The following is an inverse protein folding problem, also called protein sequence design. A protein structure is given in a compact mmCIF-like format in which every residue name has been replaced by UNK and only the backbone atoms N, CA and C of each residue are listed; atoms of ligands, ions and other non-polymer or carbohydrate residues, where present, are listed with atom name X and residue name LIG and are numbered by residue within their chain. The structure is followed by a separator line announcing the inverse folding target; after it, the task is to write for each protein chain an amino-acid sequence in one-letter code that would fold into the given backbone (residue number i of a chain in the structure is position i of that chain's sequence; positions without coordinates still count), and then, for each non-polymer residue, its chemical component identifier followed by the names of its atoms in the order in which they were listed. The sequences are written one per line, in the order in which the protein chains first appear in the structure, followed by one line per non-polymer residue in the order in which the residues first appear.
data_IF_651776913474
#
_entry.id   IF_651776913474
#
_cell.length_a   1.000
_cell.length_b   1.000
_cell.length_c   1.000
_cell.angle_alpha   90.00
_cell.angle_beta   90.00
_cell.angle_gamma   90.00
#
_symmetry.space_group_name_H-M   'P 1'
#
loop_
_entity.id
_entity.type
_entity.pdbx_description
1 polymer ?
#
# COMPACT_ATOMS: atom_id res chain seq x y z
N UNK A 1 -1.43 -5.96 -12.87
CA UNK A 1 0.12 -5.41 -12.70
C UNK A 1 -0.22 -3.80 -13.07
N UNK A 2 0.84 -3.19 -11.70
CA UNK A 2 1.13 -2.02 -12.16
C UNK A 2 2.83 -1.25 -12.13
N UNK A 3 3.28 -1.19 -13.03
CA UNK A 3 4.61 -0.41 -13.17
C UNK A 3 4.80 0.98 -13.25
N UNK A 4 5.69 1.52 -13.41
CA UNK A 4 6.30 2.91 -13.16
C UNK A 4 5.41 3.60 -14.48
N UNK A 5 5.21 2.63 -15.54
CA UNK A 5 5.33 3.67 -16.80
C UNK A 5 3.41 3.02 -17.10
N UNK A 6 3.40 1.83 -17.06
CA UNK A 6 2.05 1.14 -17.24
C UNK A 6 0.94 0.50 -16.47
N UNK A 7 -0.41 0.33 -16.72
CA UNK A 7 -1.09 -0.66 -15.12
C UNK A 7 -1.97 -1.54 -16.93
N UNK A 8 -1.73 -2.85 -16.24
CA UNK A 8 -2.46 -4.11 -16.97
C UNK A 8 -3.39 -4.53 -16.22
N UNK A 9 -4.59 -4.72 -16.73
CA UNK A 9 -5.90 -5.91 -15.90
C UNK A 9 -5.82 -7.15 -16.36
N UNK A 10 -5.07 -7.64 -15.94
CA UNK A 10 -5.62 -9.70 -16.52
C UNK A 10 -6.73 -9.92 -15.89
N UNK A 11 -7.55 -10.76 -16.22
CA UNK A 11 -8.62 -11.56 -15.42
C UNK A 11 -8.23 -12.90 -16.17
N UNK A 12 -8.70 -13.41 -14.89
CA UNK A 12 -8.63 -15.27 -14.64
C UNK A 12 -9.96 -16.19 -14.35
N UNK A 13 -10.47 -16.40 -14.53
CA UNK A 13 -11.70 -17.43 -14.36
C UNK A 13 -11.66 -17.43 -12.49
N UNK A 14 -12.81 -17.51 -11.83
CA UNK A 14 -12.59 -17.86 -10.99
C UNK A 14 -11.77 -19.08 -10.21
N UNK A 15 -12.34 -19.95 -10.90
CA UNK A 15 -11.43 -21.56 -10.41
C UNK A 15 -10.28 -21.85 -10.70
N UNK A 16 -9.48 -20.61 -11.35
CA UNK A 16 -7.97 -20.43 -11.18
C UNK A 16 -7.19 -19.36 -10.11
N UNK A 17 -8.37 -19.05 -8.72
CA UNK A 17 -8.13 -18.82 -7.73
C UNK A 17 -7.95 -19.67 -6.62
N UNK A 18 -7.00 -19.84 -6.24
CA UNK A 18 -7.01 -20.82 -4.88
C UNK A 18 -6.13 -20.08 -3.90
N UNK A 19 -6.52 -20.39 -2.68
CA UNK A 19 -6.28 -19.69 -1.23
C UNK A 19 -6.14 -20.48 -0.65
N UNK A 20 -4.87 -21.16 -0.16
CA UNK A 20 -4.44 -22.16 0.87
C UNK A 20 -4.96 -21.55 2.00
N UNK A 21 -5.55 -22.40 3.31
CA UNK A 21 -5.36 -22.11 4.57
C UNK A 21 -5.09 -22.06 5.66
N UNK A 22 -3.68 -22.77 5.22
CA UNK A 22 -2.38 -23.34 6.47
C UNK A 22 -1.89 -22.44 6.45
N UNK A 23 -1.54 -21.13 5.38
CA UNK A 23 -0.28 -20.38 4.63
C UNK A 23 -0.80 -19.01 3.83
N UNK A 24 0.05 -18.51 4.12
CA UNK A 24 -0.21 -17.22 3.65
C UNK A 24 0.48 -17.47 2.30
N UNK A 25 -0.87 -18.35 1.50
CA UNK A 25 -0.39 -18.51 0.26
C UNK A 25 -1.38 -18.02 -1.31
N UNK A 26 -1.53 -17.73 -1.87
CA UNK A 26 -2.30 -17.54 -2.56
C UNK A 26 -1.92 -18.16 -4.11
N UNK A 27 -2.77 -18.59 -5.03
CA UNK A 27 -2.42 -18.99 -6.58
C UNK A 27 -3.43 -18.36 -7.68
N UNK A 28 -3.01 -17.68 -7.86
CA UNK A 28 -4.02 -17.06 -9.38
C UNK A 28 -3.38 -17.22 -10.75
N UNK A 29 -4.16 -17.49 -11.61
CA UNK A 29 -3.53 -18.68 -12.64
C UNK A 29 -2.65 -19.35 -12.44
N UNK A 30 -1.20 -19.46 -13.07
CA UNK A 30 0.17 -19.81 -12.91
C UNK A 30 0.72 -19.17 -11.81
N UNK A 31 0.92 -18.37 -11.48
CA UNK A 31 1.19 -17.33 -10.63
C UNK A 31 1.03 -17.78 -9.20
N UNK A 32 2.48 -17.84 -8.40
CA UNK A 32 2.01 -18.04 -6.74
C UNK A 32 2.34 -16.28 -6.37
N UNK A 33 1.70 -16.15 -5.16
CA UNK A 33 1.81 -15.01 -4.08
C UNK A 33 2.17 -15.82 -2.52
N UNK A 34 3.17 -15.67 -1.99
CA UNK A 34 2.96 -16.38 -1.07
C UNK A 34 4.20 -15.69 0.13
N UNK A 35 4.15 -15.22 1.81
CA UNK A 35 4.97 -14.73 2.59
C UNK A 35 6.42 -15.03 2.56
N UNK A 36 6.98 -16.05 1.52
CA UNK A 36 8.15 -16.56 1.18
C UNK A 36 8.98 -15.68 -0.50
N UNK A 37 7.87 -14.78 -0.94
CA UNK A 37 7.95 -14.31 -2.25
C UNK A 37 6.83 -14.51 -3.14
N UNK A 38 6.90 -14.12 -4.39
CA UNK A 38 5.83 -14.38 -5.46
C UNK A 38 6.85 -14.64 -6.90
N UNK A 39 5.80 -15.85 -7.70
CA UNK A 39 6.43 -16.62 -8.24
C UNK A 39 5.30 -16.35 -9.58
N UNK A 40 5.93 -15.46 -10.58
CA UNK A 40 5.20 -15.21 -11.53
C UNK A 40 5.07 -15.68 -13.16
N UNK A 41 3.75 -15.99 -13.19
CA UNK A 41 3.77 -16.45 -15.23
C UNK A 41 2.31 -15.66 -15.79
N UNK A 42 2.85 -15.03 -16.43
CA UNK A 42 1.88 -14.13 -16.81
C UNK A 42 2.12 -13.96 -18.29
N UNK A 43 1.29 -14.47 -19.50
CA UNK A 43 1.07 -14.38 -20.83
C UNK A 43 -0.55 -13.70 -20.86
N UNK A 44 -0.33 -12.70 -21.35
CA UNK A 44 -1.52 -11.61 -21.75
C UNK A 44 -1.20 -10.63 -23.23
N UNK A 45 -2.14 -10.07 -23.45
CA UNK A 45 -1.62 -9.35 -24.41
C UNK A 45 -1.37 -8.02 -24.38
N UNK A 46 -0.09 -7.20 -24.43
CA UNK A 46 0.70 -6.53 -24.18
C UNK A 46 1.39 -6.57 -22.87
N UNK A 47 1.60 -7.87 -22.33
CA UNK A 47 2.10 -8.10 -21.06
C UNK A 47 2.91 -9.51 -21.06
N UNK A 48 3.93 -9.84 -20.89
CA UNK A 48 4.43 -11.17 -20.55
C UNK A 48 5.29 -11.08 -19.42
N UNK A 49 5.29 -11.90 -18.26
CA UNK A 49 6.05 -11.61 -16.91
C UNK A 49 6.83 -12.76 -16.73
N UNK A 50 7.71 -13.78 -16.43
CA UNK A 50 7.85 -14.85 -16.09
C UNK A 50 9.04 -14.21 -14.90
N UNK A 51 9.42 -14.99 -13.65
CA UNK A 51 10.46 -15.62 -12.80
C UNK A 51 9.53 -15.58 -11.64
N UNK A 52 10.55 -15.12 -10.42
CA UNK A 52 10.50 -15.76 -9.23
C UNK A 52 11.44 -14.20 -8.35
N UNK A 53 10.86 -13.43 -7.48
CA UNK A 53 11.03 -12.56 -6.28
C UNK A 53 10.79 -13.48 -5.12
N UNK A 54 12.03 -13.75 -4.32
CA UNK A 54 12.79 -14.49 -2.81
C UNK A 54 12.69 -13.09 -2.06
N UNK A 55 11.47 -12.95 -0.53
CA UNK A 55 11.73 -11.93 0.08
C UNK A 55 12.27 -12.76 1.63
N UNK A 56 13.14 -11.62 1.72
CA UNK A 56 14.06 -11.74 3.11
C UNK A 56 12.80 -11.50 4.51
N UNK A 57 13.70 -11.53 5.57
CA UNK A 57 12.10 -12.17 6.89
C UNK A 57 11.52 -10.42 6.62
N UNK A 58 10.23 -11.24 6.74
CA UNK A 58 9.24 -10.29 6.73
C UNK A 58 8.95 -8.94 7.98
N UNK A 59 8.97 -7.97 7.81
CA UNK A 59 8.46 -6.91 9.37
C UNK A 59 6.98 -7.15 9.33
N UNK A 60 6.18 -7.33 10.12
CA UNK A 60 4.66 -7.50 10.66
C UNK A 60 4.67 -6.57 11.25
N UNK A 61 3.53 -5.63 11.36
CA UNK A 61 3.08 -4.62 12.22
C UNK A 61 2.90 -5.28 13.71
N UNK A 62 3.22 -4.73 14.67
CA UNK A 62 2.98 -5.18 16.10
C UNK A 62 1.14 -5.71 16.44
N UNK A 63 0.26 -4.77 15.77
CA UNK A 63 -1.01 -5.25 15.89
C UNK A 63 -1.36 -4.71 14.68
N UNK A 64 -3.08 -5.12 14.87
CA UNK A 64 -3.79 -4.89 13.05
C UNK A 64 -3.78 -3.42 13.37
N UNK A 65 -3.39 -2.83 11.93
CA UNK A 65 -3.16 -1.35 11.54
C UNK A 65 -5.05 -0.58 12.05
N UNK A 66 -5.82 -1.65 12.10
CA UNK A 66 -6.98 -0.91 11.94
C UNK A 66 -7.71 -0.64 13.16
N UNK A 67 -6.82 -1.16 14.43
CA UNK A 67 -6.73 -0.92 15.67
C UNK A 67 -7.90 -1.66 16.36
N UNK A 68 -8.89 -1.10 16.91
CA UNK A 68 -10.09 -1.18 17.28
C UNK A 68 -11.31 -1.19 16.00
N UNK A 69 -10.83 -0.51 14.95
CA UNK A 69 -11.74 -0.84 13.75
C UNK A 69 -11.86 -2.06 13.13
N UNK A 70 -10.77 -3.04 13.17
CA UNK A 70 -11.18 -4.17 12.83
C UNK A 70 -12.16 -5.33 13.83
N UNK A 71 -12.63 -4.52 14.48
CA UNK A 71 -14.24 -5.16 15.38
C UNK A 71 -15.56 -4.60 14.72
N UNK A 72 -15.19 -3.82 13.91
CA UNK A 72 -16.77 -2.87 13.10
C UNK A 72 -17.20 -3.99 12.39
N UNK A 73 -18.43 -4.50 12.01
CA UNK A 73 -18.40 -5.08 11.46
C UNK A 73 -19.23 -4.50 10.37
N UNK A 74 -19.46 -5.10 9.17
CA UNK A 74 -19.83 -4.36 7.82
C UNK A 74 -19.06 -3.34 7.22
N UNK A 75 -17.96 -3.31 7.24
CA UNK A 75 -16.89 -2.19 6.75
C UNK A 75 -16.97 -2.72 5.54
N UNK A 76 -16.69 -1.53 4.66
CA UNK A 76 -16.96 -1.71 3.18
C UNK A 76 -15.47 -2.52 3.02
N UNK A 77 -14.47 -1.51 3.28
CA UNK A 77 -13.23 -2.38 3.18
C UNK A 77 -12.08 -2.38 4.40
N UNK A 78 -11.62 -3.29 4.98
CA UNK A 78 -10.85 -3.47 6.06
C UNK A 78 -9.42 -3.51 5.53
N UNK A 79 -8.52 -2.84 5.73
CA UNK A 79 -6.96 -2.49 5.47
C UNK A 79 -6.07 -3.29 6.43
N UNK A 80 -5.23 -4.29 6.10
CA UNK A 80 -3.95 -4.83 6.92
C UNK A 80 -2.63 -4.91 6.29
N UNK A 81 -1.87 -4.78 6.87
CA UNK A 81 0.00 -4.61 6.88
C UNK A 81 0.16 -6.30 7.17
N UNK A 82 0.55 -7.06 6.32
CA UNK A 82 1.74 -8.05 6.16
C UNK A 82 3.47 -8.00 7.10
N UNK A 83 3.38 -7.06 5.77
CA UNK A 83 4.95 -6.56 6.00
C UNK A 83 5.32 -4.95 5.58
N UNK A 84 5.44 -4.42 6.58
CA UNK A 84 6.01 -3.27 6.30
C UNK A 84 7.40 -2.70 5.48
N UNK A 85 8.18 -3.74 5.34
CA UNK A 85 9.36 -3.83 4.93
C UNK A 85 10.00 -5.30 4.72
N UNK A 86 10.47 -5.70 3.34
CA UNK A 86 11.67 -7.00 3.59
C UNK A 86 12.21 -6.49 2.04
N UNK A 87 13.78 -7.33 2.47
CA UNK A 87 14.33 -6.98 1.15
C UNK A 87 14.16 -8.37 0.04
N UNK A 88 14.21 -7.99 -1.15
CA UNK A 88 13.58 -8.62 -2.25
C UNK A 88 15.18 -9.45 -3.03
N UNK A 89 15.12 -10.78 -3.36
CA UNK A 89 15.74 -11.31 -4.27
C UNK A 89 15.74 -12.19 -5.49
N UNK A 90 15.88 -11.71 -6.93
CA UNK A 90 15.80 -12.58 -7.23
C UNK A 90 15.39 -11.39 -8.76
N UNK A 91 15.12 -12.27 -10.02
CA UNK A 91 14.80 -11.86 -11.43
C UNK A 91 13.30 -12.12 -11.59
N UNK A 92 12.72 -10.78 -12.97
CA UNK A 92 11.48 -11.28 -13.58
C UNK A 92 12.10 -10.81 -15.28
N UNK A 93 11.89 -11.84 -15.81
CA UNK A 93 11.75 -11.58 -17.50
C UNK A 93 10.60 -10.73 -17.69
N UNK A 94 10.46 -9.71 -18.14
CA UNK A 94 9.23 -8.71 -18.53
C UNK A 94 9.20 -8.18 -19.77
N UNK A 95 8.00 -8.36 -20.36
CA UNK A 95 8.49 -8.47 -21.70
C UNK A 95 9.73 -8.42 -22.22
N UNK A 96 10.51 -10.00 -22.14
CA UNK A 96 11.83 -9.97 -22.98
C UNK A 96 13.19 -9.51 -22.19
N UNK A 97 12.45 -8.12 -21.45
CA UNK A 97 13.42 -7.71 -20.81
C UNK A 97 14.01 -8.02 -19.37
N UNK A 98 15.40 -8.57 -18.90
CA UNK A 98 15.49 -9.18 -17.29
C UNK A 98 15.66 -7.69 -16.18
N UNK A 99 14.69 -7.74 -15.54
CA UNK A 99 14.55 -7.59 -14.21
C UNK A 99 14.68 -7.15 -12.70
N UNK A 100 16.46 -7.07 -12.77
CA UNK A 100 16.57 -7.69 -10.97
C UNK A 100 15.56 -6.95 -10.04
N UNK A 101 15.93 -7.20 -9.19
CA UNK A 101 14.89 -7.16 -7.83
C UNK A 101 15.98 -7.07 -6.84
N UNK A 102 17.51 -8.07 -7.15
CA UNK A 102 18.38 -7.44 -6.23
C UNK A 102 18.58 -6.45 -5.55
N UNK A 103 18.73 -6.58 -3.66
CA UNK A 103 18.59 -5.09 -3.01
C UNK A 103 17.37 -4.31 -3.12
N UNK A 104 16.67 -4.99 -3.37
CA UNK A 104 15.70 -3.97 -3.64
C UNK A 104 14.06 -3.89 -2.13
N UNK A 105 13.22 -3.06 -2.32
CA UNK A 105 12.87 -3.13 -1.10
C UNK A 105 11.00 -3.73 -1.15
N UNK A 106 10.41 -4.33 -0.31
CA UNK A 106 8.94 -4.81 -0.24
C UNK A 106 8.38 -4.51 0.34
N UNK A 107 6.91 -4.35 0.12
CA UNK A 107 5.43 -4.19 0.98
C UNK A 107 4.99 -5.14 0.55
N UNK A 108 4.25 -5.37 1.48
CA UNK A 108 2.85 -6.33 1.75
C UNK A 108 1.42 -5.61 2.14
N UNK A 109 0.51 -5.49 1.22
CA UNK A 109 -0.51 -5.76 2.60
C UNK A 109 -2.07 -5.91 1.77
N UNK A 110 -3.19 -6.28 2.49
CA UNK A 110 -4.16 -6.94 1.69
C UNK A 110 -5.06 -5.79 2.36
N UNK A 111 -6.39 -5.47 1.49
CA UNK A 111 -7.72 -5.17 1.73
C UNK A 111 -8.62 -6.03 1.49
N UNK A 112 -9.49 -6.21 2.01
CA UNK A 112 -10.65 -6.90 2.59
C UNK A 112 -12.33 -6.52 2.62
N UNK A 113 -12.80 -6.60 1.00
CA UNK A 113 -14.23 -5.94 1.33
C UNK A 113 -15.09 -5.88 0.20
N UNK A 114 -16.39 -5.28 0.00
CA UNK A 114 -16.78 -5.31 -1.42
C UNK A 114 -16.56 -4.19 -1.95
N UNK A 115 -16.27 -3.09 -1.28
CA UNK A 115 -15.51 -1.35 -2.27
C UNK A 115 -14.66 -0.81 -1.30
N UNK A 116 -13.89 -0.51 -2.03
CA UNK A 116 -13.29 1.09 -1.90
C UNK A 116 -14.23 2.41 -1.02
N UNK A 117 -13.55 2.77 -0.27
CA UNK A 117 -14.19 3.65 -0.08
C UNK A 117 -14.64 4.69 -1.10
N UNK A 118 -16.07 5.93 -0.85
CA UNK A 118 -16.03 6.73 -1.78
C UNK A 118 -14.92 7.49 -2.34
N UNK A 119 -14.31 8.35 -1.00
CA UNK A 119 -13.25 9.11 -1.18
C UNK A 119 -12.37 8.18 -0.15
N UNK A 120 -11.43 8.67 -0.44
CA UNK A 120 -9.87 8.43 0.53
C UNK A 120 -8.62 8.89 -0.43
N UNK A 121 -7.68 8.66 0.14
CA UNK A 121 -6.41 8.89 0.32
C UNK A 121 -5.11 7.89 0.70
N UNK A 122 -5.01 7.04 0.06
CA UNK A 122 -3.79 6.31 0.22
C UNK A 122 -2.26 6.53 -0.33
N UNK A 123 -1.31 6.38 0.71
CA UNK A 123 -0.09 6.48 0.43
C UNK A 123 0.80 5.65 1.21
N UNK A 124 1.49 4.74 0.12
CA UNK A 124 3.00 3.91 0.79
C UNK A 124 4.03 4.42 0.41
N UNK A 125 5.11 4.19 1.37
CA UNK A 125 7.01 4.70 0.64
C UNK A 125 7.35 3.57 1.91
N UNK A 126 8.34 2.67 1.29
CA UNK A 126 9.59 2.15 2.10
C UNK A 126 10.63 2.02 1.15
N UNK A 127 10.71 2.76 0.59
CA UNK A 127 12.42 3.02 -0.71
C UNK A 127 13.08 4.13 -0.61
N UNK A 128 13.91 4.15 1.02
CA UNK A 128 14.38 5.84 1.26
C UNK A 128 16.00 4.97 1.26
N UNK A 129 16.72 5.49 0.22
CA UNK A 129 18.16 4.95 0.09
C UNK A 129 19.10 4.65 1.38
N UNK A 130 19.22 3.29 1.53
CA UNK A 130 20.06 2.56 2.86
C UNK A 130 19.08 2.97 3.84
N UNK A 131 17.88 3.68 4.38
CA UNK A 131 17.02 3.86 5.25
C UNK A 131 16.35 2.70 5.38
N UNK A 132 16.21 1.67 6.64
CA UNK A 132 14.94 0.86 7.44
C UNK A 132 13.47 1.51 7.49
N UNK A 133 13.12 2.69 6.78
CA UNK A 133 12.10 3.09 7.10
C UNK A 133 10.68 2.74 6.00
N UNK A 134 9.50 2.68 6.65
CA UNK A 134 8.71 2.74 5.85
C UNK A 134 7.34 3.19 6.68
N UNK A 135 6.35 4.09 5.69
CA UNK A 135 5.72 4.67 6.25
C UNK A 135 4.28 4.35 5.13
N UNK A 136 3.09 3.75 6.04
CA UNK A 136 1.83 4.54 5.34
C UNK A 136 0.83 5.07 5.79
N UNK A 137 -0.12 5.46 5.26
CA UNK A 137 -0.99 6.31 5.80
C UNK A 137 -2.09 5.85 4.86
N UNK A 138 -3.19 5.85 5.57
CA UNK A 138 -5.02 5.91 4.45
C UNK A 138 -5.92 7.11 5.39
N UNK A 139 -6.31 7.28 4.71
CA UNK A 139 -7.79 8.70 5.22
C UNK A 139 -9.29 8.05 4.15
N UNK A 140 -10.01 7.70 4.77
CA UNK A 140 -11.18 7.28 4.23
C UNK A 140 -12.52 7.86 5.17
N UNK A 141 -13.38 8.06 4.01
CA UNK A 141 -14.47 8.89 4.97
C UNK A 141 -15.41 7.46 4.94
N UNK A 142 -15.90 7.36 6.14
CA UNK A 142 -16.15 5.94 6.86
C UNK A 142 -17.62 6.14 6.88
N UNK A 143 -18.61 5.27 6.46
CA UNK A 143 -20.18 5.30 6.74
C UNK A 143 -20.18 4.35 8.16
N UNK A 144 -20.76 5.31 9.41
CA UNK A 144 -21.17 4.35 10.46
C UNK A 144 -21.93 4.90 11.35
N UNK A 145 -23.61 4.47 11.57
CA UNK A 145 -24.56 4.35 11.92
C UNK A 145 -25.19 5.54 11.81
N UNK A 146 -25.14 5.85 10.13
CA UNK A 146 -26.14 7.22 9.75
C UNK A 146 -25.04 8.02 9.44
N UNK A 147 -23.85 8.18 10.51
CA UNK A 147 -22.96 9.53 10.16
C UNK A 147 -21.78 8.88 9.72
N UNK A 148 -21.24 10.03 8.77
CA UNK A 148 -19.46 9.79 7.80
C UNK A 148 -18.87 10.50 9.24
N UNK A 149 -17.62 9.70 9.12
CA UNK A 149 -16.64 10.52 9.53
C UNK A 149 -15.32 9.96 8.98
N UNK A 150 -14.37 10.93 8.99
CA UNK A 150 -13.47 10.91 8.29
C UNK A 150 -11.86 10.11 9.36
N UNK A 151 -11.91 8.55 9.02
CA UNK A 151 -11.29 7.40 9.29
C UNK A 151 -9.86 8.16 8.94
N UNK A 152 -8.50 7.88 9.78
CA UNK A 152 -7.12 8.23 9.54
C UNK A 152 -6.37 6.74 10.39
N UNK A 153 -5.66 5.67 9.08
CA UNK A 153 -4.78 4.76 10.31
C UNK A 153 -3.79 5.23 9.29
N UNK A 154 -2.35 5.26 10.17
CA UNK A 154 -0.96 5.41 9.55
C UNK A 154 0.29 5.07 10.44
N UNK A 155 0.89 4.33 10.00
CA UNK A 155 2.16 4.23 10.80
C UNK A 155 3.36 4.40 9.74
N UNK A 156 3.93 5.35 10.77
CA UNK A 156 5.37 5.42 10.90
C UNK A 156 6.26 4.32 11.35
N UNK A 157 7.03 3.28 10.63
CA UNK A 157 8.30 2.03 11.01
C UNK A 157 9.52 3.28 11.07
N UNK A 158 10.36 3.27 11.93
CA UNK A 158 11.37 4.15 11.57
C UNK A 158 12.53 3.07 12.99
N UNK A 159 14.03 2.90 12.85
CA UNK A 159 14.61 2.75 13.80
C UNK A 159 14.23 1.31 14.39
N UNK A 160 13.43 0.40 13.84
CA UNK A 160 12.50 -0.60 14.30
C UNK A 160 11.49 -0.49 15.31
N UNK A 161 11.04 0.65 15.75
CA UNK A 161 9.97 1.27 16.41
C UNK A 161 8.70 1.53 15.15
N UNK A 162 7.79 1.85 15.55
CA UNK A 162 6.15 2.10 14.98
C UNK A 162 5.63 3.50 15.89
N UNK A 163 5.61 4.17 14.83
CA UNK A 163 4.71 5.10 15.09
C UNK A 163 3.38 5.33 14.82
N UNK A 164 2.46 5.05 15.40
CA UNK A 164 0.93 4.92 14.57
C UNK A 164 0.11 6.49 15.08
N UNK A 165 -0.35 6.99 13.89
CA UNK A 165 -0.86 8.24 14.05
C UNK A 165 -2.48 7.84 12.97
N UNK A 166 -2.96 7.19 14.02
CA UNK A 166 -4.82 6.90 13.69
C UNK A 166 -5.66 7.59 14.63
N UNK A 167 -6.65 7.86 13.62
CA UNK A 167 -8.14 7.60 14.32
C UNK A 167 -8.44 7.26 15.75
N UNK A 168 -7.99 6.04 15.71
CA UNK A 168 -8.71 5.65 16.99
C UNK A 168 -7.31 5.74 18.23
N UNK A 169 -6.49 6.87 17.96
CA UNK A 169 -5.37 7.28 19.08
C UNK A 169 -5.10 8.49 18.96
N UNK A 170 -5.90 9.42 18.57
CA UNK A 170 -6.20 10.76 18.80
C UNK A 170 -5.91 11.08 17.44
N UNK A 171 -5.14 10.57 16.46
CA UNK A 171 -4.76 11.74 15.35
C UNK A 171 -5.17 13.46 14.67
N UNK A 172 -5.00 14.31 14.38
CA UNK A 172 -5.58 15.67 13.98
C UNK A 172 -4.65 15.09 12.23
N UNK A 173 -6.29 15.01 11.82
CA UNK A 173 -5.61 15.43 10.18
C UNK A 173 -5.81 17.06 9.71
N UNK A 174 -4.38 17.57 9.78
CA UNK A 174 -3.64 18.92 9.58
C UNK A 174 -4.71 18.90 8.18
N UNK A 175 -3.85 18.86 7.22
CA UNK A 175 -4.01 18.58 6.15
C UNK A 175 -4.30 17.34 5.09
N UNK A 176 -4.78 17.52 4.05
CA UNK A 176 -4.83 16.27 2.83
C UNK A 176 -5.40 16.56 1.68
N UNK A 177 -4.98 16.57 0.06
CA UNK A 177 -5.18 16.35 -0.71
C UNK A 177 -4.45 15.96 -1.47
N UNK A 178 -4.86 15.99 -3.14
CA UNK A 178 -3.74 15.25 -4.28
C UNK A 178 -2.77 15.13 -4.60
N UNK A 179 -2.20 16.06 -3.77
CA UNK A 179 -0.62 16.48 -3.58
C UNK A 179 0.20 16.18 -2.08
N UNK A 180 -0.40 16.65 -0.69
CA UNK A 180 -0.18 16.59 0.52
C UNK A 180 -1.21 15.99 1.67
N UNK A 181 0.11 15.42 2.77
CA UNK A 181 -0.73 14.90 3.56
C UNK A 181 0.24 15.41 5.06
N UNK A 182 -0.96 16.11 6.47
CA UNK A 182 -0.34 16.40 7.25
C UNK A 182 -0.90 16.01 8.40
N UNK A 183 -0.75 15.32 9.32
CA UNK A 183 -1.17 14.51 10.29
C UNK A 183 -0.31 14.99 11.76
N UNK A 184 -1.28 15.02 12.50
CA UNK A 184 -0.55 15.19 14.03
C UNK A 184 -1.26 14.20 14.95
N UNK A 185 -0.33 13.96 15.99
CA UNK A 185 -0.94 12.91 17.25
C UNK A 185 -0.02 13.60 18.59
N UNK A 186 -0.12 14.59 19.46
CA UNK A 186 0.60 14.78 20.63
C UNK A 186 1.91 15.47 20.33
N UNK A 187 2.57 15.00 20.72
CA UNK A 187 3.93 15.19 20.17
C UNK A 187 4.53 14.90 18.59
N UNK A 188 4.15 13.70 18.14
CA UNK A 188 4.25 13.05 16.85
C UNK A 188 3.47 14.18 15.31
N UNK A 189 4.80 14.53 14.68
CA UNK A 189 3.80 14.97 13.15
C UNK A 189 4.23 14.34 11.68
N UNK A 190 3.26 13.85 11.34
CA UNK A 190 3.95 13.36 9.75
C UNK A 190 3.66 14.61 8.62
N UNK A 191 4.19 14.95 7.64
CA UNK A 191 4.37 15.52 6.80
C UNK A 191 4.65 14.87 5.05
N UNK A 192 3.87 14.64 4.31
CA UNK A 192 3.97 14.27 3.17
C UNK A 192 3.73 15.50 1.71
N UNK A 193 4.64 15.59 0.92
CA UNK A 193 4.45 16.17 0.15
C UNK A 193 4.61 15.88 -0.94
N UNK A 194 3.95 15.45 -2.56
CA UNK A 194 3.90 14.70 -3.77
C UNK A 194 4.61 15.63 -4.54
N UNK A 195 5.89 15.41 -5.09
CA UNK A 195 5.94 16.71 -5.90
C UNK A 195 6.37 16.17 -7.62
N UNK A 196 6.12 14.71 -7.48
CA UNK A 196 6.17 14.35 -9.12
C UNK A 196 5.62 13.13 -9.29
N UNK A 197 4.61 12.92 -10.12
CA UNK A 197 3.99 12.17 -10.24
C UNK A 197 3.33 11.60 -11.94
N UNK A 198 3.12 10.36 -12.50
CA UNK A 198 2.39 10.09 -13.37
C UNK A 198 1.23 8.95 -13.30
N UNK A 199 -0.10 9.44 -12.68
CA UNK A 199 -1.00 8.38 -12.24
C UNK A 199 -1.70 7.47 -13.56
N UNK A 200 -1.82 6.48 -12.90
CA UNK A 200 -2.37 5.25 -14.22
C UNK A 200 -3.34 4.95 -13.29
N UNK A 201 -4.47 4.65 -14.82
CA UNK A 201 -6.03 3.92 -14.73
C UNK A 201 -5.49 2.40 -13.98
N UNK A 202 -6.67 2.14 -12.80
CA UNK A 202 -6.97 1.26 -12.21
C UNK A 202 -8.25 1.07 -12.45
N UNK A 203 -8.44 -0.64 -12.79
CA UNK A 203 -9.91 -1.28 -11.75
C UNK A 203 -9.55 -1.28 -10.63
N UNK A 204 -11.04 -0.89 -9.53
CA UNK A 204 -10.96 -0.84 -8.26
C UNK A 204 -12.44 -1.75 -7.99
N UNK A 205 -12.50 -2.35 -6.97
CA UNK A 205 -14.01 -2.58 -6.58
C UNK A 205 -14.85 -1.82 -5.88
N UNK A 206 -15.97 -2.53 -6.59
CA UNK A 206 -17.66 -1.66 -6.09
C UNK A 206 -18.33 -2.37 -6.00
N UNK A 207 -19.49 -2.48 -5.28
CA UNK A 207 -20.13 -3.24 -4.76
C UNK A 207 -19.67 -4.68 -5.28
N UNK A 208 -18.80 -5.39 -4.80
CA UNK A 208 -18.28 -6.98 -5.06
C UNK A 208 -17.52 -6.83 -6.96
N UNK A 209 -17.38 -5.58 -7.65
CA UNK A 209 -17.20 -6.07 -9.07
C UNK A 209 -16.20 -4.97 -9.02
N UNK A 210 -15.48 -5.50 -9.68
CA UNK A 210 -13.83 -4.27 -10.57
C UNK A 210 -14.77 -3.59 -11.60
N UNK A 211 -15.06 -2.49 -11.54
CA UNK A 211 -15.66 -1.80 -12.18
C UNK A 211 -15.65 -0.33 -12.28
N UNK A 212 -14.98 0.13 -10.91
CA UNK A 212 -14.14 1.73 -10.54
C UNK A 212 -13.09 1.58 -11.70
N UNK A 213 -12.99 2.62 -11.98
CA UNK A 213 -11.72 2.85 -12.58
C UNK A 213 -11.04 4.06 -11.54
N UNK A 214 -9.93 3.89 -10.85
CA UNK A 214 -9.28 5.30 -10.47
C UNK A 214 -7.94 5.24 -10.68
N UNK A 215 -7.32 6.13 -10.22
CA UNK A 215 -6.41 6.91 -10.76
C UNK A 215 -5.34 6.68 -9.65
N UNK A 216 -4.10 5.75 -9.33
CA UNK A 216 -2.95 5.71 -8.81
C UNK A 216 -1.56 5.89 -9.68
N UNK A 217 -0.70 6.79 -8.41
CA UNK A 217 0.64 7.32 -8.48
C UNK A 217 1.63 5.77 -7.89
N UNK A 218 2.07 4.53 -9.01
CA UNK A 218 2.12 3.34 -7.96
C UNK A 218 4.08 3.83 -7.56
N UNK A 219 4.30 4.90 -8.84
CA UNK A 219 6.18 5.60 -8.70
C UNK A 219 5.68 6.99 -8.37
N UNK A 220 5.72 7.41 -7.58
CA UNK A 220 5.99 8.75 -7.71
C UNK A 220 6.97 9.46 -6.82
N UNK A 221 7.43 10.98 -7.00
CA UNK A 221 8.10 10.86 -6.10
C UNK A 221 7.78 12.23 -5.28
N UNK A 222 8.06 11.70 -3.96
CA UNK A 222 7.51 12.59 -2.63
C UNK A 222 8.25 12.90 -1.67
N UNK A 223 8.19 13.83 -0.94
CA UNK A 223 9.19 14.41 0.74
C UNK A 223 8.62 14.22 1.68
N UNK A 224 9.38 13.09 2.99
CA UNK A 224 8.77 13.09 3.69
C UNK A 224 9.35 13.45 4.67
N UNK A 225 8.68 14.05 5.55
CA UNK A 225 8.95 14.94 7.46
C UNK A 225 8.27 14.39 8.15
N UNK A 226 9.15 13.74 9.25
CA UNK A 226 8.74 13.49 10.66
C UNK A 226 9.86 14.28 11.58
N UNK A 227 8.24 14.25 12.42
CA UNK A 227 8.69 14.91 13.94
C UNK A 227 8.15 14.55 15.36
N UNK A 228 9.44 14.47 16.23
CA UNK A 228 9.00 14.31 17.66
C UNK A 228 9.14 15.52 18.31
N UNK A 229 8.02 15.79 18.95
CA UNK A 229 8.34 17.25 20.06
C UNK A 229 8.95 18.39 19.47
N UNK A 230 8.09 18.57 18.21
CA UNK A 230 8.91 19.42 16.87
C UNK A 230 9.98 19.58 16.55
N UNK A 231 10.76 18.82 17.13
CA UNK A 231 12.45 18.24 16.52
C UNK A 231 12.08 17.57 15.10
N UNK A 232 12.70 17.78 13.98
CA UNK A 232 12.72 16.94 12.91
C UNK A 232 13.84 15.70 13.14
N UNK A 233 13.31 14.47 12.52
CA UNK A 233 13.79 13.37 13.08
C UNK A 233 14.27 13.06 11.60
N UNK A 234 13.37 13.13 10.70
CA UNK A 234 14.11 12.94 9.12
C UNK A 234 13.12 13.84 7.94
N UNK A 235 13.95 14.22 7.30
CA UNK A 235 13.13 14.88 5.94
C UNK A 235 14.44 14.29 4.96
N UNK A 236 13.20 13.08 4.08
CA UNK A 236 13.52 12.50 3.04
C UNK A 236 12.74 12.36 1.66
N UNK A 237 13.37 11.81 0.50
CA UNK A 237 13.17 11.83 -0.81
C UNK A 237 13.06 10.58 -0.78
N UNK A 238 11.98 9.70 -1.95
CA UNK A 238 12.02 8.94 -2.85
C UNK A 238 10.64 9.16 -4.14
N UNK A 239 11.87 8.62 -5.01
CA UNK A 239 10.79 8.54 -6.71
C UNK A 239 9.97 7.31 -6.75
N UNK A 240 10.19 6.71 -5.31
CA UNK A 240 9.10 5.23 -5.81
C UNK A 240 8.67 5.18 -4.64
N UNK A 241 7.49 6.38 -4.37
CA UNK A 241 6.12 5.98 -3.57
C UNK A 241 5.22 5.65 -4.26
N UNK A 242 4.13 5.71 -3.29
CA UNK A 242 2.56 5.01 -4.35
C UNK A 242 1.84 6.05 -3.66
N UNK A 243 0.72 6.87 -4.36
CA UNK A 243 0.04 7.75 -3.54
C UNK A 243 -1.34 7.70 -4.46
N UNK A 244 -2.54 7.83 -3.77
CA UNK A 244 -3.63 7.31 -4.60
C UNK A 244 -4.77 8.45 -3.45
N UNK A 245 -5.47 9.28 -4.74
CA UNK A 245 -6.17 10.29 -4.10
C UNK A 245 -7.32 10.16 -4.97
N UNK A 246 -8.79 9.90 -4.38
CA UNK A 246 -10.09 9.68 -4.95
C UNK A 246 -10.88 10.75 -4.39
N UNK A 247 -11.25 11.93 -4.57
CA UNK A 247 -12.53 12.98 -4.71
C UNK A 247 -13.95 12.42 -5.12
N UNK A 248 -14.77 13.31 -4.81
CA UNK A 248 -16.01 12.68 -5.60
C UNK A 248 -16.02 14.07 -7.03
#
# INVERSE_FOLDING_TARGET
VITNRNSYNINYSFSKFIVYKDKLRIKVGDSIFSSKGIEIHIKDEGLTIDGKIEYDLLTPVKYDIMGPFSFIPFMECSHGIISLYHKLRGNLIINGEDVSFNDGVGYIETDRGNSFPKTYLWTQCNDFKNEKISIMAAIADIPFMGINFKGCICVVYYKGREYRLSTYNGVKILKYNCKSLMLKRGKYELQIKVTDGNPQKLLAPSSGNMCRTIHENAACSANYKFYIEDNLVFDIESDNCSFEYVDR
#
